data_IF_011578814186
#
_entry.id   IF_011578814186
#
_cell.length_a   1.000
_cell.length_b   1.000
_cell.length_c   1.000
_cell.angle_alpha   90.00
_cell.angle_beta   90.00
_cell.angle_gamma   90.00
#
_symmetry.space_group_name_H-M   'P 1'
#
loop_
_entity.id
_entity.type
_entity.pdbx_description
1 polymer ?
#
# COMPACT_ATOMS: atom_id res chain seq x y z
N UNK A 1 10.65 -12.55 30.54
CA UNK A 1 11.01 -12.12 29.30
C UNK A 1 9.65 -11.41 28.84
N UNK A 2 9.82 -10.22 27.91
CA UNK A 2 9.41 -9.38 27.46
C UNK A 2 8.95 -9.71 25.94
N UNK A 3 8.20 -9.73 25.47
CA UNK A 3 7.52 -10.56 24.09
C UNK A 3 7.69 -9.15 23.22
N UNK A 4 8.72 -9.19 21.78
CA UNK A 4 8.99 -7.72 21.40
C UNK A 4 8.37 -8.26 19.97
N UNK A 5 7.62 -6.56 19.79
CA UNK A 5 6.16 -6.65 18.52
C UNK A 5 7.37 -6.19 17.81
N UNK A 6 7.02 -6.61 16.12
CA UNK A 6 7.41 -4.89 14.98
C UNK A 6 6.62 -5.06 13.89
N UNK A 7 6.13 -4.29 13.71
CA UNK A 7 5.32 -3.90 12.90
C UNK A 7 5.88 -3.16 11.78
N UNK A 8 5.72 -3.48 10.66
CA UNK A 8 6.47 -2.73 9.10
C UNK A 8 5.07 -2.40 8.09
N UNK A 9 5.32 -1.26 8.42
CA UNK A 9 4.09 0.13 7.67
C UNK A 9 4.75 0.48 6.52
N UNK A 10 3.90 0.13 5.89
CA UNK A 10 3.65 1.04 4.13
C UNK A 10 3.06 1.65 3.94
N UNK A 11 2.77 2.24 2.79
CA UNK A 11 1.66 2.37 1.95
C UNK A 11 1.02 1.77 1.37
N UNK A 12 1.57 0.31 1.05
CA UNK A 12 0.99 -0.72 0.30
C UNK A 12 0.72 -0.58 -0.99
N UNK A 13 0.51 -1.49 -1.90
CA UNK A 13 0.07 -1.77 -3.40
C UNK A 13 -0.66 -2.78 -3.36
N UNK A 14 -1.43 -2.03 -4.72
CA UNK A 14 -2.39 -3.28 -5.38
C UNK A 14 -2.11 -4.63 -5.54
N UNK A 15 -2.53 -5.32 -4.94
CA UNK A 15 -2.05 -6.84 -5.34
C UNK A 15 -2.46 -7.59 -6.88
N UNK A 16 -3.40 -6.58 -7.37
CA UNK A 16 -3.59 -6.96 -9.05
C UNK A 16 -4.64 -5.85 -9.28
N UNK A 17 -4.83 -5.87 -11.00
CA UNK A 17 -5.61 -4.76 -11.46
C UNK A 17 -6.67 -4.48 -10.78
N UNK A 18 -7.89 -4.95 -10.13
CA UNK A 18 -8.83 -4.46 -9.70
C UNK A 18 -8.99 -3.97 -8.57
N UNK A 19 -7.69 -4.26 -8.05
CA UNK A 19 -7.23 -3.45 -6.53
C UNK A 19 -6.60 -2.09 -6.81
N UNK A 20 -6.42 -1.97 -8.02
CA UNK A 20 -5.48 -0.84 -8.74
C UNK A 20 -6.55 0.71 -8.20
N UNK A 21 -8.19 0.81 -8.74
CA UNK A 21 -8.73 1.64 -8.10
C UNK A 21 -9.07 1.87 -6.76
N UNK A 22 -9.79 0.84 -6.11
CA UNK A 22 -9.87 0.99 -5.01
C UNK A 22 -8.21 1.77 -3.94
N UNK A 23 -7.49 1.04 -4.32
CA UNK A 23 -6.06 1.38 -3.88
C UNK A 23 -5.51 3.05 -3.84
N UNK A 24 -6.41 4.03 -5.50
CA UNK A 24 -5.77 4.96 -5.67
C UNK A 24 -7.10 6.46 -4.69
N UNK A 25 -8.32 5.66 -4.64
CA UNK A 25 -9.47 5.96 -3.95
C UNK A 25 -9.02 6.17 -2.59
N UNK A 26 -8.56 5.14 -1.62
CA UNK A 26 -8.17 5.44 -0.66
C UNK A 26 -6.53 6.33 -0.35
N UNK A 27 -6.00 6.50 -1.07
CA UNK A 27 -4.78 7.02 -1.26
C UNK A 27 -5.51 8.59 -1.29
N UNK A 28 -6.13 9.20 -2.19
CA UNK A 28 -6.57 10.33 -2.44
C UNK A 28 -7.91 10.78 -1.21
N UNK A 29 -8.38 9.82 -0.64
CA UNK A 29 -8.99 10.32 0.13
C UNK A 29 -8.26 10.71 1.66
N UNK A 30 -6.99 10.30 1.87
CA UNK A 30 -6.24 10.64 3.32
C UNK A 30 -6.22 11.92 2.69
N UNK A 31 -6.11 12.88 4.28
CA UNK A 31 -6.30 14.17 4.68
C UNK A 31 -4.89 15.10 4.14
N UNK A 32 -3.77 13.65 5.06
CA UNK A 32 -2.34 13.89 4.22
C UNK A 32 -1.65 13.98 2.89
N UNK A 33 -2.63 13.35 2.31
CA UNK A 33 -2.17 13.82 0.24
C UNK A 33 -3.18 14.76 -0.19
N UNK A 34 -4.74 14.63 0.33
CA UNK A 34 -5.39 16.07 0.24
C UNK A 34 -5.92 16.68 0.51
N UNK A 35 -5.42 18.37 1.02
CA UNK A 35 -5.79 18.97 2.36
C UNK A 35 -7.00 19.96 2.21
N UNK A 36 -7.98 18.99 1.43
CA UNK A 36 -9.42 19.82 1.82
C UNK A 36 -11.13 18.62 2.82
N UNK A 37 -11.75 19.73 2.94
CA UNK A 37 -12.64 18.76 3.61
C UNK A 37 -13.16 17.95 3.03
N UNK A 38 -13.83 16.75 3.99
CA UNK A 38 -13.86 15.54 2.79
C UNK A 38 -15.30 15.33 2.52
N UNK A 39 -16.35 16.53 2.48
CA UNK A 39 -17.14 16.82 1.43
C UNK A 39 -17.04 16.87 0.01
N UNK A 40 -15.81 17.88 -0.05
CA UNK A 40 -15.24 18.21 -0.98
C UNK A 40 -14.12 17.00 -1.78
N UNK A 41 -13.16 16.51 -0.88
CA UNK A 41 -12.08 15.87 -1.51
C UNK A 41 -12.43 14.41 -1.16
N UNK A 42 -13.65 13.58 -1.21
CA UNK A 42 -14.38 12.17 -1.37
C UNK A 42 -14.48 12.28 -2.91
N UNK A 43 -15.13 12.87 -3.37
CA UNK A 43 -15.95 13.21 -4.54
C UNK A 43 -14.69 13.31 -5.72
N UNK A 44 -14.13 13.99 -5.17
CA UNK A 44 -12.39 14.25 -5.83
C UNK A 44 -11.69 12.82 -5.78
N UNK A 45 -11.29 12.19 -4.53
CA UNK A 45 -10.11 11.51 -4.53
C UNK A 45 -11.53 10.19 -5.83
N UNK A 46 -11.90 10.02 -5.61
CA UNK A 46 -13.32 8.99 -6.56
C UNK A 46 -13.08 9.61 -8.00
N UNK A 47 -12.65 10.82 -8.25
CA UNK A 47 -12.52 11.12 -9.78
C UNK A 47 -10.99 10.99 -10.31
N UNK A 48 -10.64 11.26 -9.27
CA UNK A 48 -9.13 11.62 -9.49
C UNK A 48 -8.46 9.56 -9.33
N UNK A 49 -9.30 8.96 -8.56
CA UNK A 49 -9.00 7.58 -8.79
C UNK A 49 -9.51 7.14 -10.41
N UNK A 50 -10.64 7.31 -10.21
CA UNK A 50 -10.97 6.66 -11.56
C UNK A 50 -10.56 7.00 -13.19
N UNK A 51 -9.74 8.20 -13.15
CA UNK A 51 -9.14 8.73 -14.59
C UNK A 51 -7.65 8.18 -14.60
N UNK A 52 -7.38 7.91 -13.35
CA UNK A 52 -5.68 7.28 -13.13
C UNK A 52 -5.79 5.96 -12.83
N UNK A 53 -6.87 5.05 -13.14
CA UNK A 53 -6.73 3.98 -12.51
C UNK A 53 -6.23 3.00 -14.34
N UNK A 54 -6.94 3.03 -15.05
CA UNK A 54 -6.21 2.39 -16.36
C UNK A 54 -4.73 2.76 -16.91
N UNK A 55 -4.22 3.94 -16.86
CA UNK A 55 -3.10 4.39 -16.47
C UNK A 55 -2.05 3.58 -15.93
N UNK A 56 -2.65 3.48 -14.42
CA UNK A 56 -2.07 2.63 -13.11
C UNK A 56 -1.89 1.62 -13.29
N UNK A 57 -3.03 0.65 -13.73
CA UNK A 57 -3.20 -0.64 -14.21
C UNK A 57 -2.31 -1.25 -15.48
N UNK A 58 -1.73 -0.15 -16.70
CA UNK A 58 -0.80 -0.52 -17.43
C UNK A 58 0.69 -0.49 -16.85
N UNK A 59 0.80 0.40 -15.64
CA UNK A 59 2.05 0.68 -15.13
C UNK A 59 2.09 -1.18 -14.24
N UNK A 60 1.08 -1.57 -13.59
CA UNK A 60 1.44 -2.89 -12.83
C UNK A 60 1.41 -3.74 -13.78
N UNK A 61 1.04 -3.63 -14.58
CA UNK A 61 0.79 -4.92 -15.99
C UNK A 61 2.14 -4.61 -16.01
N UNK A 62 3.40 -3.95 -16.06
CA UNK A 62 4.79 -3.99 -16.83
C UNK A 62 5.28 -4.18 -15.32
N UNK A 63 4.77 -4.96 -14.32
CA UNK A 63 5.56 -4.78 -13.30
C UNK A 63 4.60 -6.56 -12.65
N UNK A 64 4.34 -7.13 -13.80
CA UNK A 64 3.63 -8.68 -13.18
C UNK A 64 2.32 -8.77 -12.82
N UNK A 65 1.53 -7.19 -13.30
CA UNK A 65 0.08 -7.18 -12.66
C UNK A 65 -0.19 -6.71 -11.28
N UNK A 66 0.59 -6.62 -10.29
CA UNK A 66 0.41 -5.85 -8.81
C UNK A 66 1.80 -5.38 -8.15
N UNK A 67 1.57 -4.91 -7.26
CA UNK A 67 2.87 -4.30 -6.49
C UNK A 67 3.63 -5.26 -5.65
N UNK A 68 4.61 -5.72 -5.92
CA UNK A 68 5.65 -6.52 -5.01
C UNK A 68 5.70 -6.13 -3.91
N UNK A 69 5.17 -4.78 -3.33
CA UNK A 69 5.61 -4.66 -2.02
C UNK A 69 5.06 -5.42 -0.76
N UNK A 70 4.12 -5.95 -1.10
CA UNK A 70 3.31 -7.22 0.18
C UNK A 70 4.39 -8.58 0.58
N UNK A 71 4.71 -9.01 -1.09
CA UNK A 71 5.54 -9.87 -0.64
C UNK A 71 6.71 -9.97 -0.63
N UNK A 72 7.39 -8.97 -1.11
CA UNK A 72 8.78 -8.28 -0.79
C UNK A 72 8.67 -7.85 1.35
N UNK A 73 7.85 -6.98 1.66
CA UNK A 73 7.87 -6.72 2.89
C UNK A 73 7.41 -8.01 4.10
N UNK A 74 7.11 -9.00 3.56
CA UNK A 74 6.85 -10.27 3.82
C UNK A 74 8.24 -11.06 4.03
N UNK A 75 8.74 -11.01 2.80
CA UNK A 75 10.24 -11.96 3.10
C UNK A 75 11.51 -10.99 4.19
N UNK A 76 11.22 -9.60 4.19
CA UNK A 76 11.83 -9.16 4.98
C UNK A 76 11.38 -9.15 6.18
N UNK A 77 10.04 -8.99 6.68
CA UNK A 77 9.75 -9.27 8.01
C UNK A 77 10.30 -10.49 8.58
N UNK A 78 10.14 -11.90 7.75
CA UNK A 78 10.64 -13.04 8.00
C UNK A 78 12.15 -12.98 8.38
N UNK A 79 13.06 -12.76 7.48
CA UNK A 79 14.70 -12.26 7.56
C UNK A 79 14.79 -11.56 9.25
N UNK A 80 13.77 -10.27 9.29
CA UNK A 80 14.10 -9.61 10.61
C UNK A 80 13.78 -10.61 11.54
N UNK A 81 12.47 -11.37 11.94
CA UNK A 81 12.38 -12.40 12.98
C UNK A 81 13.09 -13.23 13.20
N UNK A 82 13.92 -14.04 11.96
CA UNK A 82 15.12 -15.06 11.83
C UNK A 82 16.59 -14.45 12.96
N UNK A 83 17.15 -13.08 12.31
CA UNK A 83 17.50 -12.33 13.17
C UNK A 83 17.45 -11.44 14.40
N UNK A 84 15.64 -10.89 15.04
CA UNK A 84 15.42 -10.77 15.85
C UNK A 84 15.99 -12.06 17.03
N UNK A 85 15.35 -13.15 16.83
CA UNK A 85 15.68 -14.78 17.45
C UNK A 85 16.85 -15.00 17.69
N UNK A 86 17.89 -14.61 16.57
CA UNK A 86 19.57 -15.12 16.86
C UNK A 86 19.94 -14.02 18.01
N UNK A 87 19.39 -12.56 17.80
CA UNK A 87 19.92 -11.94 18.98
C UNK A 87 19.52 -12.26 20.51
N UNK A 88 18.72 -13.03 20.70
CA UNK A 88 18.20 -13.44 21.92
C UNK A 88 16.98 -12.29 22.45
N UNK A 89 16.36 -11.94 21.22
CA UNK A 89 14.84 -11.13 21.69
C UNK A 89 14.01 -11.60 20.55
#
# INVERSE_FOLDING_TARGET
MSKLAVVLFNLGGPDGPDAVRPFLENLFKDPAIITLPAIARIPLAKFISSRRAEMAKANYAIMGGGSPLLPETLKQARALEASLRRLGT
#
